data_IF_258798250474
#
_entry.id   IF_258798250474
#
_cell.length_a   1.000
_cell.length_b   1.000
_cell.length_c   1.000
_cell.angle_alpha   90.00
_cell.angle_beta   90.00
_cell.angle_gamma   90.00
#
_symmetry.space_group_name_H-M   'P 1'
#
loop_
_entity.id
_entity.type
_entity.pdbx_description
1 polymer ?
#
# COMPACT_ATOMS: atom_id res chain seq x y z
N UNK A 1 -8.11 -24.86 -24.76
CA UNK A 1 -6.94 -24.59 -24.02
C UNK A 1 -7.99 -23.64 -22.67
N UNK A 2 -7.94 -24.63 -21.20
CA UNK A 2 -8.62 -24.10 -20.26
C UNK A 2 -7.68 -23.01 -19.57
N UNK A 3 -7.77 -21.90 -19.41
CA UNK A 3 -6.99 -21.06 -19.03
C UNK A 3 -6.88 -21.18 -17.71
N UNK A 4 -5.89 -22.07 -16.57
CA UNK A 4 -5.67 -22.28 -15.19
C UNK A 4 -6.13 -20.81 -15.05
N UNK A 5 -6.98 -20.89 -13.91
CA UNK A 5 -7.27 -19.65 -13.04
C UNK A 5 -5.43 -20.19 -11.82
N UNK A 6 -4.46 -19.80 -12.27
CA UNK A 6 -3.75 -19.65 -11.45
C UNK A 6 -4.52 -18.64 -10.13
N UNK A 7 -4.62 -19.43 -9.31
CA UNK A 7 -4.76 -19.23 -7.83
C UNK A 7 -3.69 -19.43 -6.73
N UNK A 8 -2.73 -18.27 -7.98
CA UNK A 8 -1.67 -18.35 -6.99
C UNK A 8 -1.80 -17.23 -5.92
N UNK A 9 -2.14 -18.39 -5.07
CA UNK A 9 -1.28 -17.56 -3.30
C UNK A 9 -0.73 -16.38 -3.58
N UNK A 10 -0.64 -15.16 -3.21
CA UNK A 10 0.44 -14.69 -2.73
C UNK A 10 1.24 -15.21 -2.21
N UNK A 11 2.55 -14.85 -2.48
CA UNK A 11 3.93 -14.78 -2.59
C UNK A 11 4.40 -14.47 -1.35
N UNK A 12 4.20 -13.14 -0.99
CA UNK A 12 4.48 -12.42 0.12
C UNK A 12 2.95 -11.95 0.79
N UNK A 13 2.24 -12.83 1.59
CA UNK A 13 0.78 -12.57 1.78
C UNK A 13 1.06 -11.49 3.46
N UNK A 14 1.54 -11.88 4.32
CA UNK A 14 2.23 -11.20 5.30
C UNK A 14 2.78 -9.83 5.34
N UNK A 15 2.98 -9.52 4.31
CA UNK A 15 3.28 -7.89 3.39
C UNK A 15 2.08 -7.04 3.32
N UNK A 16 1.00 -7.90 2.72
CA UNK A 16 -0.64 -7.15 2.40
C UNK A 16 -0.86 -6.86 3.71
N UNK A 17 -1.30 -5.45 3.75
CA UNK A 17 -2.09 -4.73 4.54
C UNK A 17 -3.93 -5.41 4.46
N UNK A 18 -4.37 -5.48 5.41
CA UNK A 18 -5.58 -6.48 4.81
C UNK A 18 -6.78 -5.25 4.62
N UNK A 19 -6.17 -3.97 4.97
CA UNK A 19 -7.50 -3.28 4.40
C UNK A 19 -6.69 -1.55 4.43
N UNK A 20 -7.30 -0.25 4.12
CA UNK A 20 -7.06 1.36 3.71
C UNK A 20 -6.32 1.73 5.28
N UNK A 21 -7.05 0.91 6.36
CA UNK A 21 -6.95 1.48 7.89
C UNK A 21 -5.46 1.07 8.35
N UNK A 22 -5.44 -0.80 7.86
CA UNK A 22 -3.69 -1.15 8.41
C UNK A 22 -2.84 -0.25 7.57
N UNK A 23 -3.01 -0.44 5.89
CA UNK A 23 -2.11 0.65 5.40
C UNK A 23 -1.46 1.77 5.74
N UNK A 24 -2.35 2.34 6.17
CA UNK A 24 -2.54 4.15 7.02
C UNK A 24 -1.17 3.91 8.25
N UNK A 25 -2.04 2.68 9.04
CA UNK A 25 -1.43 2.98 10.26
C UNK A 25 0.37 2.13 10.07
N UNK A 26 0.57 1.23 9.16
CA UNK A 26 2.28 0.36 9.09
C UNK A 26 2.99 2.47 8.39
N UNK A 27 2.40 2.86 7.90
CA UNK A 27 2.87 4.22 7.04
C UNK A 27 3.18 5.34 8.06
N UNK A 28 2.03 5.59 8.73
CA UNK A 28 2.26 6.78 9.81
C UNK A 28 3.48 6.51 10.87
N UNK A 29 3.41 5.02 11.44
CA UNK A 29 4.57 4.46 12.15
C UNK A 29 5.47 5.32 12.25
N UNK A 30 6.14 5.00 10.31
CA UNK A 30 7.63 4.91 10.45
C UNK A 30 7.71 6.77 9.29
N UNK A 31 6.83 7.52 9.32
CA UNK A 31 6.56 8.59 8.44
C UNK A 31 8.05 9.30 8.98
N UNK A 32 7.89 9.68 10.54
CA UNK A 32 8.41 10.81 10.92
C UNK A 32 9.79 10.01 11.34
N UNK A 33 10.32 9.02 10.93
CA UNK A 33 11.16 8.81 11.48
C UNK A 33 13.01 9.31 10.31
N UNK A 34 13.71 9.80 10.50
CA UNK A 34 14.91 10.14 10.12
C UNK A 34 15.36 9.33 9.51
N UNK A 35 16.35 9.24 8.82
CA UNK A 35 17.64 8.17 8.02
C UNK A 35 17.69 7.49 8.91
N UNK A 36 18.42 8.12 9.85
CA UNK A 36 19.05 6.55 10.45
C UNK A 36 18.23 6.13 11.93
N UNK A 37 17.30 6.79 12.04
CA UNK A 37 16.13 5.55 12.54
C UNK A 37 15.76 4.52 11.27
N UNK A 38 15.29 4.88 10.30
CA UNK A 38 15.16 3.89 8.68
C UNK A 38 15.61 3.07 8.78
N UNK A 39 16.94 3.30 8.89
CA UNK A 39 18.21 2.43 8.35
C UNK A 39 18.33 1.16 9.57
N UNK A 40 17.78 1.34 10.70
CA UNK A 40 18.09 0.44 11.87
C UNK A 40 16.72 -0.24 12.03
N UNK A 41 16.03 0.28 11.03
CA UNK A 41 14.60 -0.87 11.32
C UNK A 41 14.89 -1.81 10.88
N UNK A 42 14.06 -3.06 11.39
CA UNK A 42 14.36 -4.49 11.09
C UNK A 42 13.34 -4.44 9.65
N UNK A 43 13.98 -5.58 8.80
CA UNK A 43 13.52 -6.17 7.56
C UNK A 43 12.02 -6.10 7.47
N UNK A 44 11.46 -6.46 8.16
CA UNK A 44 9.93 -6.92 8.00
C UNK A 44 9.72 -5.88 8.33
N UNK A 45 10.01 -4.82 9.34
CA UNK A 45 8.81 -3.63 9.91
C UNK A 45 8.90 -2.54 8.62
N UNK A 46 10.10 -2.38 8.12
CA UNK A 46 10.18 -1.77 6.65
C UNK A 46 9.55 -2.27 5.53
N UNK A 47 10.04 -3.41 5.39
CA UNK A 47 8.83 -4.20 4.44
C UNK A 47 7.04 -3.89 4.83
N UNK A 48 6.90 -4.04 5.90
CA UNK A 48 5.75 -3.67 6.05
C UNK A 48 5.24 -2.45 5.58
N UNK A 49 6.12 -1.09 6.43
CA UNK A 49 5.78 0.01 6.00
C UNK A 49 5.87 0.48 4.08
N UNK A 50 6.74 -0.07 3.33
CA UNK A 50 6.74 0.03 1.98
C UNK A 50 5.49 -0.46 1.56
N UNK A 51 5.12 -1.82 1.60
CA UNK A 51 4.31 -2.48 1.10
C UNK A 51 2.69 -1.68 1.73
N UNK A 52 3.03 -1.25 2.49
CA UNK A 52 1.76 -0.52 2.77
C UNK A 52 1.40 0.71 2.26
N UNK A 53 2.59 1.65 2.01
CA UNK A 53 2.53 2.75 0.87
C UNK A 53 2.46 2.41 -0.44
N UNK A 54 3.18 1.34 -1.13
CA UNK A 54 2.61 0.78 -2.38
C UNK A 54 1.42 0.72 -2.56
N UNK A 55 0.80 -0.10 -1.37
CA UNK A 55 -0.53 -0.49 -1.22
C UNK A 55 -1.48 0.72 -1.43
N UNK A 56 -1.34 1.86 -0.76
CA UNK A 56 -2.22 3.73 -0.75
C UNK A 56 -1.76 3.85 -1.95
N UNK A 57 -0.48 4.40 -2.31
CA UNK A 57 -0.23 4.79 -3.74
C UNK A 57 0.11 4.19 -4.78
N UNK A 58 -0.92 3.23 -4.93
CA UNK A 58 -0.83 1.91 -5.86
C UNK A 58 -0.55 2.44 -7.57
N UNK A 59 -0.58 3.70 -8.05
CA UNK A 59 -0.17 4.21 -8.96
C UNK A 59 1.00 4.91 -9.07
N UNK A 60 1.74 5.01 -7.97
CA UNK A 60 3.66 5.13 -8.23
C UNK A 60 4.12 4.07 -8.20
N UNK A 61 5.03 4.05 -9.13
CA UNK A 61 6.22 2.93 -9.24
C UNK A 61 7.07 3.38 -8.50
N UNK A 62 7.65 2.53 -7.72
CA UNK A 62 9.48 2.87 -6.89
C UNK A 62 10.29 3.26 -8.35
N UNK A 63 10.55 2.75 -9.59
CA UNK A 63 11.59 3.45 -10.12
C UNK A 63 11.18 4.85 -10.39
N UNK A 64 10.09 5.49 -10.16
CA UNK A 64 9.86 6.88 -11.00
C UNK A 64 9.38 7.72 -9.30
N UNK A 65 10.27 7.95 -8.54
CA UNK A 65 10.31 8.16 -7.22
C UNK A 65 10.85 9.91 -7.52
N UNK A 66 11.28 10.05 -8.64
CA UNK A 66 11.59 11.40 -9.03
C UNK A 66 10.69 12.45 -9.30
N UNK A 67 9.79 11.43 -10.42
CA UNK A 67 8.35 12.02 -10.68
C UNK A 67 7.01 12.19 -9.66
N UNK A 68 7.43 11.98 -8.33
CA UNK A 68 5.82 11.38 -7.31
C UNK A 68 5.66 13.05 -7.13
N UNK A 69 4.37 13.09 -7.07
CA UNK A 69 3.52 13.88 -6.36
C UNK A 69 4.29 14.73 -4.96
N UNK A 70 4.20 16.15 -4.78
CA UNK A 70 4.78 16.75 -3.54
C UNK A 70 3.67 15.66 -2.85
N UNK A 71 2.40 15.71 -2.27
CA UNK A 71 1.98 15.16 -1.47
C UNK A 71 2.31 13.84 -1.08
N UNK A 72 3.07 13.51 -1.39
CA UNK A 72 3.61 11.91 -0.84
C UNK A 72 5.43 12.03 -0.36
N UNK A 73 6.00 13.37 -0.75
CA UNK A 73 7.49 14.02 -0.39
C UNK A 73 7.61 13.11 1.14
N UNK A 74 6.88 12.90 1.79
CA UNK A 74 6.75 12.19 3.44
C UNK A 74 7.27 10.60 3.30
N UNK A 75 7.22 10.06 2.37
CA UNK A 75 7.69 8.95 1.40
C UNK A 75 9.08 8.60 1.16
N UNK A 76 9.19 9.39 0.33
CA UNK A 76 10.99 9.94 -0.16
C UNK A 76 12.12 8.67 1.14
N UNK A 77 12.23 9.18 2.25
CA UNK A 77 12.96 9.02 3.11
C UNK A 77 12.51 6.90 3.09
N UNK A 78 11.32 6.34 2.99
CA UNK A 78 11.11 5.18 2.97
C UNK A 78 11.64 4.90 1.97
N UNK A 79 11.42 5.01 0.50
CA UNK A 79 11.96 4.92 -0.82
C UNK A 79 13.43 4.46 -0.39
N UNK A 80 14.03 5.42 -0.48
CA UNK A 80 15.50 5.96 -0.26
C UNK A 80 15.84 4.49 0.19
N UNK A 81 15.42 4.15 1.75
CA UNK A 81 15.77 2.86 2.07
C UNK A 81 15.91 1.95 1.90
N UNK A 82 14.53 1.39 1.14
CA UNK A 82 14.39 0.50 0.33
C UNK A 82 14.99 0.35 -0.59
N UNK A 83 15.35 1.18 -1.57
CA UNK A 83 16.01 1.17 -2.62
C UNK A 83 17.73 0.96 -1.84
N UNK A 84 17.98 1.63 -0.88
CA UNK A 84 19.38 1.64 -0.15
C UNK A 84 19.60 -0.35 0.01
N UNK A 85 18.53 -0.86 0.36
CA UNK A 85 18.67 -2.21 0.98
C UNK A 85 18.62 -3.04 -0.56
N UNK A 86 17.69 -2.94 -0.78
CA UNK A 86 17.54 -3.45 -2.49
C UNK A 86 18.64 -3.46 -3.30
N UNK A 87 19.64 -2.70 -3.64
CA UNK A 87 21.17 -2.56 -3.89
C UNK A 87 21.69 -3.49 -3.08
N UNK A 88 21.48 -3.40 -1.85
CA UNK A 88 22.44 -3.98 -1.02
C UNK A 88 22.51 -5.52 -1.20
N UNK A 89 21.46 -6.13 -1.64
CA UNK A 89 20.24 -7.39 -1.95
C UNK A 89 19.97 -7.98 -0.29
N UNK A 90 19.79 -6.67 0.28
CA UNK A 90 18.43 -7.26 1.92
C UNK A 90 17.64 -7.23 1.25
N UNK A 91 17.00 -6.71 0.45
CA UNK A 91 15.19 -6.93 0.00
C UNK A 91 15.36 -7.36 -1.63
N UNK A 92 14.57 -8.11 -1.74
CA UNK A 92 14.82 -9.39 -2.78
C UNK A 92 13.53 -8.63 -3.82
N UNK A 93 13.68 -8.84 -5.57
CA UNK A 93 13.04 -7.98 -6.63
C UNK A 93 11.95 -7.81 -6.06
N UNK A 94 11.18 -9.11 -5.89
CA UNK A 94 9.45 -9.21 -5.57
C UNK A 94 9.34 -8.63 -4.18
N UNK A 95 9.92 -8.40 -3.14
CA UNK A 95 9.87 -7.26 -1.89
C UNK A 95 9.86 -5.89 -2.04
N UNK A 96 10.71 -5.32 -3.43
CA UNK A 96 11.16 -4.20 -3.41
C UNK A 96 10.02 -3.69 -4.40
N UNK A 97 9.63 -4.37 -5.86
CA UNK A 97 8.61 -3.98 -6.67
C UNK A 97 7.43 -4.92 -5.96
N UNK A 98 6.05 -4.78 -5.75
CA UNK A 98 5.57 -4.91 -4.08
C UNK A 98 4.22 -4.84 -5.47
N UNK A 99 3.76 -5.77 -6.91
CA UNK A 99 3.15 -6.21 -7.88
C UNK A 99 1.72 -6.75 -6.78
N UNK A 100 2.02 -7.31 -5.85
CA UNK A 100 1.20 -8.36 -5.28
C UNK A 100 0.39 -7.08 -4.28
N UNK A 101 0.68 -6.02 -3.77
CA UNK A 101 -0.26 -5.28 -2.80
C UNK A 101 -0.86 -4.32 -3.86
N UNK A 102 -0.21 -3.28 -5.24
CA UNK A 102 -0.76 -3.47 -6.16
C UNK A 102 -2.29 -3.54 -6.63
N UNK A 103 -1.89 -5.21 -6.92
CA UNK A 103 -3.10 -5.97 -7.21
C UNK A 103 -4.32 -6.13 -5.92
N UNK A 104 -3.95 -6.27 -4.84
CA UNK A 104 -4.59 -6.59 -3.52
C UNK A 104 -5.36 -5.23 -3.91
N UNK A 105 -4.97 -3.85 -3.77
CA UNK A 105 -5.29 -3.11 -3.95
C UNK A 105 -6.30 -2.75 -4.15
N UNK A 106 -6.22 -3.21 -6.12
CA UNK A 106 -7.46 -3.24 -7.10
C UNK A 106 -8.52 -4.11 -6.50
N UNK A 107 -8.25 -5.32 -6.06
CA UNK A 107 -9.34 -6.00 -6.14
C UNK A 107 -10.00 -5.32 -4.48
N UNK A 108 -9.54 -5.39 -3.58
CA UNK A 108 -9.72 -4.13 -2.39
C UNK A 108 -11.43 -3.22 -3.06
N UNK A 109 -10.63 -2.56 -3.87
CA UNK A 109 -11.31 -1.34 -4.37
C UNK A 109 -12.73 -1.68 -5.54
N UNK A 110 -12.57 -3.03 -5.92
CA UNK A 110 -13.76 -3.75 -6.79
C UNK A 110 -14.80 -4.27 -5.87
N UNK A 111 -14.09 -4.99 -4.58
CA UNK A 111 -15.56 -5.65 -3.75
C UNK A 111 -16.20 -4.52 -2.54
N UNK A 112 -15.19 -3.57 -2.73
CA UNK A 112 -15.96 -2.05 -1.61
C UNK A 112 -17.11 -1.40 -2.53
N UNK A 113 -17.18 -1.29 -4.17
CA UNK A 113 -17.84 -0.81 -5.33
C UNK A 113 -19.02 -1.49 -5.44
N UNK A 114 -18.71 -3.05 -4.84
CA UNK A 114 -19.56 -4.35 -5.37
C UNK A 114 -20.26 -4.33 -3.84
N UNK A 115 -20.80 -3.88 -2.82
CA UNK A 115 -21.23 -3.88 -1.45
C UNK A 115 -21.90 -2.86 -1.35
N UNK A 116 -23.63 -3.22 -1.05
CA UNK A 116 -24.48 -1.83 -1.49
C UNK A 116 -23.99 -0.97 0.21
N UNK A 117 -23.23 -0.34 -0.17
CA UNK A 117 -23.70 1.05 0.73
C UNK A 117 -25.00 1.58 0.85
N UNK A 118 -25.14 1.28 2.25
CA UNK A 118 -26.82 1.86 2.72
C UNK A 118 -27.15 3.02 2.76
N UNK A 119 -27.69 3.37 1.46
CA UNK A 119 -27.92 4.46 1.53
C UNK A 119 -28.94 5.16 2.62
N UNK A 120 -27.88 6.34 3.01
CA UNK A 120 -29.06 7.05 4.35
C UNK A 120 -30.22 7.29 3.82
N UNK A 121 -31.31 6.94 4.48
CA UNK A 121 -32.94 6.80 4.25
C UNK A 121 -33.00 8.55 3.71
N UNK A 122 -33.08 8.74 2.73
CA UNK A 122 -34.31 10.22 2.15
C UNK A 122 -35.37 10.37 3.20
N UNK A 123 -34.91 10.72 4.11
CA UNK A 123 -36.67 11.60 5.00
C UNK A 123 -37.15 12.37 3.98
N UNK A 124 -38.08 11.95 3.67
CA UNK A 124 -39.30 12.31 2.88
C UNK A 124 -40.03 13.19 3.78
N UNK A 125 -40.30 14.08 3.53
CA UNK A 125 -41.80 14.77 3.69
C UNK A 125 -42.11 15.34 5.42
N UNK A 126 -41.75 16.74 5.54
CA UNK A 126 -43.22 16.86 6.22
C UNK A 126 -43.21 18.95 6.73
N UNK A 127 -43.87 19.66 6.11
CA UNK A 127 -44.39 21.00 6.55
C UNK A 127 -44.37 22.57 5.94
N UNK A 128 -44.18 22.72 5.20
CA UNK A 128 -45.25 24.16 4.75
C UNK A 128 -45.92 24.55 5.97
N UNK A 129 -45.96 25.58 7.24
CA UNK A 129 -46.87 26.68 7.43
C UNK A 129 -45.94 27.50 7.85
#
# INVERSE_FOLDING_TARGET
MMIADDTDEPLQPDLLPKDHAEAMQRFEAIRTLDPAALASLGKQDLLLAWWSFCWLEAALHPDDVELWPEEVADALPLAAEAFRRYEAGEIEDGEYYPAEAVHHRILHEREKRQSPQPQPHQKADSSET
#
